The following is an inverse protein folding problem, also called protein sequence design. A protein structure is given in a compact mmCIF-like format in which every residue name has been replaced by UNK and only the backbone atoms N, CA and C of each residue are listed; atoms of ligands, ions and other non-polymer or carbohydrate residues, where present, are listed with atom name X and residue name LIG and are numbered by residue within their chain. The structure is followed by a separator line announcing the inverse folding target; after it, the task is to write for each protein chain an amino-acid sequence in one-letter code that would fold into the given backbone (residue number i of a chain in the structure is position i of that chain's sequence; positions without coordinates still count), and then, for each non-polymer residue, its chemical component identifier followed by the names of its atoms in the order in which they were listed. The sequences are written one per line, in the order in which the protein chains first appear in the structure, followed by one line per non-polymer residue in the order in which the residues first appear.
data_IF_119856363047
#
_entry.id   IF_119856363047
#
_cell.length_a   1.000
_cell.length_b   1.000
_cell.length_c   1.000
_cell.angle_alpha   90.00
_cell.angle_beta   90.00
_cell.angle_gamma   90.00
#
_symmetry.space_group_name_H-M   'P 1'
#
loop_
_entity.id
_entity.type
_entity.pdbx_description
1 polymer ?
#
# COMPACT_ATOMS: atom_id res chain seq x y z
N UNK A 1 -14.77 8.98 -0.66
CA UNK A 1 -13.86 8.66 0.38
C UNK A 1 -13.95 7.07 0.35
N UNK A 2 -12.96 6.25 0.07
CA UNK A 2 -12.61 4.80 0.34
C UNK A 2 -11.87 4.73 1.14
N UNK A 3 -11.85 3.20 2.10
CA UNK A 3 -11.03 2.85 3.24
C UNK A 3 -10.94 1.35 2.57
N UNK A 4 -9.67 0.99 3.59
CA UNK A 4 -9.06 -0.39 3.16
C UNK A 4 -8.38 -0.83 4.34
N UNK A 5 -8.46 -2.03 4.74
CA UNK A 5 -7.55 -3.07 5.78
C UNK A 5 -7.30 -3.93 4.92
N UNK A 6 -5.76 -3.50 4.84
CA UNK A 6 -4.74 -4.53 3.85
C UNK A 6 -3.66 -5.13 4.94
N UNK A 7 -3.27 -6.23 4.44
CA UNK A 7 -2.15 -6.82 5.00
C UNK A 7 -1.11 -6.00 5.26
N UNK A 8 0.05 -6.27 6.42
CA UNK A 8 1.18 -5.30 6.42
C UNK A 8 2.05 -5.99 5.72
N UNK A 9 2.79 -4.89 4.59
CA UNK A 9 3.41 -5.15 3.70
C UNK A 9 4.69 -5.49 3.62
N UNK A 10 5.37 -6.98 3.32
CA UNK A 10 6.80 -7.18 2.81
C UNK A 10 7.86 -5.98 2.66
N UNK A 11 8.86 -5.64 3.35
CA UNK A 11 10.00 -4.78 3.38
C UNK A 11 10.20 -4.46 2.29
N UNK A 12 10.92 -2.96 1.71
CA UNK A 12 10.74 -2.50 0.59
C UNK A 12 12.02 -4.05 -0.01
N UNK A 13 13.10 -4.12 0.71
CA UNK A 13 14.28 -4.97 0.36
C UNK A 13 13.68 -6.43 -0.20
N UNK A 14 12.34 -6.72 1.02
CA UNK A 14 11.65 -8.02 0.25
C UNK A 14 10.75 -7.88 -0.79
N UNK A 15 10.18 -6.76 -1.03
CA UNK A 15 9.85 -6.45 -1.90
C UNK A 15 10.20 -6.63 -3.13
N UNK A 16 11.12 -5.87 -3.44
CA UNK A 16 11.90 -5.31 -4.81
C UNK A 16 13.26 -6.85 -4.55
N UNK A 17 13.45 -7.19 -5.92
CA UNK A 17 14.49 -8.11 -5.89
C UNK A 17 15.79 -7.36 -7.47
N UNK A 18 17.13 -7.33 -7.27
CA UNK A 18 17.88 -6.90 -8.37
C UNK A 18 17.90 -8.47 -8.74
N UNK A 19 17.86 -8.29 -10.56
CA UNK A 19 18.33 -9.64 -10.92
C UNK A 19 19.18 -8.92 -12.38
N UNK A 20 20.45 -9.38 -12.12
CA UNK A 20 21.15 -8.70 -13.07
C UNK A 20 21.25 -6.94 -12.95
N UNK A 21 21.12 -6.39 -14.04
CA UNK A 21 20.92 -5.07 -13.90
C UNK A 21 19.68 -4.44 -13.65
N UNK A 22 18.93 -5.35 -13.42
CA UNK A 22 17.24 -5.28 -13.73
C UNK A 22 16.20 -5.00 -12.01
N UNK A 23 15.65 -3.99 -11.75
CA UNK A 23 14.90 -4.39 -10.44
C UNK A 23 13.21 -5.04 -11.00
N UNK A 24 13.05 -6.42 -9.78
CA UNK A 24 11.82 -6.88 -10.68
C UNK A 24 11.29 -6.81 -9.16
N UNK A 25 9.83 -7.18 -9.86
CA UNK A 25 8.95 -7.23 -7.89
C UNK A 25 9.34 -8.95 -7.21
N UNK A 26 9.63 -9.26 -6.10
CA UNK A 26 9.85 -10.74 -5.83
C UNK A 26 8.89 -11.46 -5.73
N UNK A 27 9.03 -12.77 -5.50
CA UNK A 27 7.91 -13.74 -5.29
C UNK A 27 6.97 -13.09 -3.94
N UNK A 28 7.87 -12.70 -2.76
CA UNK A 28 7.03 -11.99 -1.62
C UNK A 28 6.08 -10.28 -2.27
N UNK A 29 6.51 -9.79 -2.91
CA UNK A 29 5.80 -8.62 -2.97
C UNK A 29 5.21 -9.41 -4.09
N UNK A 30 4.66 -10.03 -5.54
CA UNK A 30 3.86 -10.37 -5.87
C UNK A 30 2.88 -11.10 -5.16
N UNK A 31 3.46 -11.94 -4.39
CA UNK A 31 2.36 -12.29 -3.40
C UNK A 31 1.08 -10.93 -2.32
N UNK A 32 2.09 -10.36 -1.70
CA UNK A 32 1.36 -9.52 -1.51
C UNK A 32 0.49 -8.23 -2.16
N UNK A 33 1.32 -8.48 -3.49
CA UNK A 33 0.02 -7.39 -4.42
C UNK A 33 -1.02 -8.34 -5.19
N UNK A 34 -1.32 -9.42 -5.34
CA UNK A 34 -2.47 -10.29 -5.40
C UNK A 34 -2.91 -10.55 -4.25
N UNK A 35 -2.67 -10.34 -3.21
CA UNK A 35 -3.39 -10.33 -2.16
C UNK A 35 -4.40 -8.73 -1.88
N UNK A 36 -3.84 -8.16 -2.03
CA UNK A 36 -4.27 -6.13 -2.06
C UNK A 36 -5.17 -6.66 -3.41
N UNK A 37 -5.23 -6.98 -4.80
CA UNK A 37 -5.60 -6.90 -5.93
C UNK A 37 -7.28 -7.50 -5.20
N UNK A 38 -6.96 -8.57 -4.82
CA UNK A 38 -8.08 -9.69 -4.24
C UNK A 38 -9.19 -8.78 -3.43
N UNK A 39 -8.63 -8.29 -2.66
CA UNK A 39 -8.84 -7.14 -1.44
C UNK A 39 -9.97 -6.29 -2.08
N UNK A 40 -8.85 -5.62 -3.44
CA UNK A 40 -9.86 -4.60 -4.23
C UNK A 40 -11.35 -5.07 -4.51
N UNK A 41 -10.93 -5.92 -5.28
CA UNK A 41 -11.59 -7.00 -6.11
C UNK A 41 -13.12 -7.39 -5.38
N UNK A 42 -12.63 -7.68 -4.31
CA UNK A 42 -13.90 -8.02 -3.58
C UNK A 42 -14.44 -6.84 -3.07
N UNK A 43 -14.04 -5.96 -2.90
CA UNK A 43 -14.68 -4.63 -2.52
C UNK A 43 -15.43 -4.01 -3.58
N UNK A 44 -15.48 -4.05 -5.14
CA UNK A 44 -15.80 -3.90 -6.14
C UNK A 44 -15.00 -2.47 -6.51
N UNK A 45 -13.79 -2.15 -5.92
CA UNK A 45 -13.63 -0.87 -6.30
C UNK A 45 -13.29 -0.80 -7.53
N UNK A 46 -13.56 1.05 -8.08
CA UNK A 46 -13.25 1.18 -9.19
C UNK A 46 -12.66 2.16 -9.36
N UNK A 47 -11.21 2.58 -9.78
CA UNK A 47 -10.41 3.45 -9.91
C UNK A 47 -10.65 4.35 -9.84
N UNK A 48 -10.46 5.63 -8.73
CA UNK A 48 -10.18 7.10 -8.81
C UNK A 48 -9.93 7.75 -9.38
N UNK A 49 -10.39 8.70 -10.03
CA UNK A 49 -9.69 9.87 -10.94
C UNK A 49 -9.43 11.08 -10.29
N UNK A 50 -8.89 11.78 -11.06
CA UNK A 50 -7.80 13.09 -10.48
C UNK A 50 -7.02 13.36 -9.32
N UNK A 51 -7.12 14.34 -9.05
CA UNK A 51 -6.58 14.56 -7.38
C UNK A 51 -6.40 13.83 -6.21
N UNK A 52 -6.04 12.98 -5.43
CA UNK A 52 -5.93 12.13 -4.29
C UNK A 52 -5.42 12.77 -3.06
N UNK A 53 -5.92 12.55 -2.00
CA UNK A 53 -5.83 13.01 -0.52
C UNK A 53 -5.29 11.24 0.07
N UNK A 54 -4.03 10.60 0.49
CA UNK A 54 -4.13 9.30 1.39
C UNK A 54 -3.33 9.91 2.90
N UNK A 55 -4.14 8.67 3.51
CA UNK A 55 -3.67 8.44 4.90
C UNK A 55 -3.48 6.82 5.07
N UNK A 56 -2.68 6.47 5.62
CA UNK A 56 -2.02 5.54 6.02
C UNK A 56 -1.81 5.33 7.61
N UNK A 57 -2.58 4.50 8.31
CA UNK A 57 -2.10 3.88 9.55
C UNK A 57 -1.40 2.56 9.75
N UNK A 58 -0.14 2.48 10.32
CA UNK A 58 0.59 1.47 9.75
C UNK A 58 0.81 0.66 11.33
N UNK A 59 -0.17 -0.72 11.28
CA UNK A 59 0.25 -1.47 12.57
C UNK A 59 1.14 -3.10 12.63
N UNK A 60 2.40 -2.20 12.93
CA UNK A 60 3.62 -3.69 12.76
C UNK A 60 3.33 -4.48 13.77
N UNK A 61 3.72 -5.88 12.62
CA UNK A 61 3.38 -6.90 13.44
C UNK A 61 4.35 -7.41 14.86
N UNK A 62 4.29 -6.24 15.15
CA UNK A 62 6.08 -6.36 16.64
C UNK A 62 6.58 -5.29 16.98
N UNK A 63 6.85 -5.01 17.59
CA UNK A 63 7.84 -4.12 18.41
C UNK A 63 9.26 -3.59 18.09
N UNK A 64 9.62 -4.30 16.93
CA UNK A 64 11.26 -3.66 16.24
C UNK A 64 10.74 -2.69 15.60
N UNK A 65 11.89 -1.72 15.83
CA UNK A 65 12.49 -0.46 15.16
C UNK A 65 12.23 -1.12 13.39
N UNK A 66 11.63 -0.37 12.63
CA UNK A 66 11.32 0.10 11.01
C UNK A 66 11.36 0.75 10.98
N UNK A 67 11.30 1.11 9.79
CA UNK A 67 11.29 2.41 8.73
C UNK A 67 10.14 2.89 8.41
N UNK A 68 9.22 3.84 8.50
CA UNK A 68 7.99 3.99 8.80
C UNK A 68 7.29 4.21 6.99
N UNK A 69 8.74 4.51 5.92
CA UNK A 69 8.28 4.41 4.55
C UNK A 69 8.84 3.33 3.50
N UNK A 70 9.27 2.44 4.36
CA UNK A 70 9.38 1.11 3.43
C UNK A 70 7.94 0.16 3.22
N UNK A 71 6.57 0.89 4.01
CA UNK A 71 5.48 0.24 3.93
C UNK A 71 5.07 0.54 3.31
N UNK A 72 4.92 2.33 2.87
CA UNK A 72 4.83 3.29 2.07
C UNK A 72 4.91 2.52 0.85
N UNK A 73 5.82 2.79 0.11
CA UNK A 73 5.96 1.95 -1.13
C UNK A 73 5.64 0.89 -1.63
N UNK A 74 5.76 0.04 -0.70
CA UNK A 74 5.01 -1.47 -1.15
C UNK A 74 3.03 -1.29 -1.15
N UNK A 75 2.79 -0.50 -0.37
CA UNK A 75 1.18 -0.03 -0.58
C UNK A 75 0.82 0.51 -1.71
N UNK A 76 1.66 1.57 -2.31
CA UNK A 76 1.31 2.49 -3.44
C UNK A 76 1.78 1.80 -4.73
N UNK A 77 2.57 0.57 -4.97
CA UNK A 77 2.71 -0.20 -6.23
C UNK A 77 1.57 -1.31 -6.16
N UNK A 78 0.45 -2.02 -4.86
CA UNK A 78 -0.31 -2.88 -4.88
C UNK A 78 -1.10 -2.10 -5.58
N UNK A 79 -1.90 -1.35 -4.06
CA UNK A 79 -2.98 -0.56 -4.79
C UNK A 79 -3.07 0.22 -6.38
N UNK A 80 -1.98 0.88 -6.46
CA UNK A 80 -2.33 1.17 -7.91
C UNK A 80 -2.50 -0.06 -9.08
N UNK A 81 -1.59 -1.03 -8.69
CA UNK A 81 -1.55 -2.45 -9.45
C UNK A 81 -3.16 -3.30 -9.36
N UNK A 82 -3.81 -3.31 -8.15
CA UNK A 82 -5.33 -3.62 -8.06
C UNK A 82 -6.06 -2.44 -8.58
N UNK A 83 -6.01 -1.24 -9.16
CA UNK A 83 -6.79 -0.34 -9.69
C UNK A 83 -7.59 0.78 -8.65
N UNK A 84 -7.45 0.71 -7.29
CA UNK A 84 -7.70 1.59 -6.36
C UNK A 84 -7.25 3.17 -6.88
N UNK A 85 -6.52 3.55 -7.94
CA UNK A 85 -6.60 4.43 -8.60
C UNK A 85 -5.15 4.65 -9.91
N UNK A 86 -5.23 4.64 -11.06
CA UNK A 86 -4.75 5.19 -11.94
C UNK A 86 -2.96 5.12 -12.11
N UNK A 87 -3.18 6.48 -11.33
CA UNK A 87 -1.61 6.58 -11.32
C UNK A 87 -1.44 7.41 -10.00
N UNK A 88 -0.02 6.59 -9.55
CA UNK A 88 0.49 7.40 -7.84
C UNK A 88 0.86 8.51 -7.86
N UNK A 89 0.94 9.76 -9.14
CA UNK A 89 0.90 11.03 -9.26
C UNK A 89 -0.44 11.88 -9.16
N UNK A 90 -1.26 11.12 -8.63
CA UNK A 90 -2.95 11.39 -8.66
C UNK A 90 -2.73 11.48 -7.00
N UNK A 91 -1.65 11.04 -6.56
CA UNK A 91 -1.76 11.69 -4.62
C UNK A 91 -0.97 12.84 -4.49
N UNK A 92 -2.19 14.12 -4.18
CA UNK A 92 -1.02 15.39 -3.83
C UNK A 92 -0.70 15.71 -2.64
N UNK A 93 -1.49 14.69 -1.56
CA UNK A 93 -0.99 14.81 -0.21
C UNK A 93 -1.06 13.19 0.56
N UNK A 94 -0.10 12.70 1.43
CA UNK A 94 0.19 11.15 1.45
C UNK A 94 0.61 11.60 3.19
N UNK A 95 -0.43 11.28 4.09
CA UNK A 95 0.06 11.21 5.58
C UNK A 95 0.08 9.28 5.66
N UNK A 96 1.76 9.19 6.90
CA UNK A 96 1.77 7.92 6.82
C UNK A 96 1.86 7.70 8.69
N UNK A 97 1.31 7.30 9.42
CA UNK A 97 0.87 7.15 10.60
C UNK A 97 1.59 5.52 11.45
N UNK A 98 2.51 5.63 12.72
CA UNK A 98 2.78 4.31 13.06
C UNK A 98 1.20 4.25 14.06
N UNK A 99 0.66 3.27 14.01
CA UNK A 99 -0.38 2.71 15.27
C UNK A 99 0.52 1.79 16.30
N UNK A 100 0.37 1.34 16.85
CA UNK A 100 0.11 0.31 17.98
C UNK A 100 0.56 -0.94 16.91
N UNK A 101 1.04 -2.37 17.76
CA UNK A 101 0.91 -3.52 16.81
C UNK A 101 0.36 -4.23 16.89
N UNK A 102 -0.12 -5.04 15.99
CA UNK A 102 -1.21 -6.08 16.64
C UNK A 102 -0.66 -7.40 15.84
N UNK A 103 -1.31 -8.55 16.39
CA UNK A 103 -0.70 -9.64 16.06
C UNK A 103 -1.05 -9.43 13.88
N UNK A 104 0.34 -10.24 13.47
CA UNK A 104 0.40 -10.29 12.17
C UNK A 104 0.82 -8.92 11.36
N UNK A 105 -0.13 -7.98 11.79
CA UNK A 105 0.21 -6.52 11.06
C UNK A 105 -0.92 -6.32 10.41
N UNK A 106 -0.97 -5.15 10.20
CA UNK A 106 -2.25 -4.90 9.05
C UNK A 106 -2.04 -3.07 8.49
N UNK A 107 -2.98 -2.58 7.77
CA UNK A 107 -2.13 -1.31 7.23
C UNK A 107 -3.88 -0.70 7.15
N UNK A 108 -4.08 0.67 7.31
CA UNK A 108 -5.40 1.24 7.55
C UNK A 108 -5.53 2.45 6.21
N UNK A 109 -5.80 2.07 5.34
CA UNK A 109 -5.79 3.23 4.28
C UNK A 109 -7.10 3.45 3.79
N UNK A 110 -6.88 4.93 4.07
CA UNK A 110 -8.03 5.93 3.47
C UNK A 110 -7.18 6.71 1.87
N UNK A 111 -8.63 7.07 1.25
CA UNK A 111 -8.62 7.48 -0.10
C UNK A 111 -9.15 8.53 -0.36
N UNK A 112 -9.19 9.77 -0.35
CA UNK A 112 -9.95 10.68 -0.59
C UNK A 112 -9.35 11.48 -2.25
N UNK A 113 -11.04 11.76 -2.79
CA UNK A 113 -10.92 12.46 -4.25
C UNK A 113 -10.73 13.95 -3.55
N UNK A 114 -10.12 14.66 -3.63
CA UNK A 114 -9.81 16.42 -3.65
C UNK A 114 -10.58 17.10 -4.70
N UNK A 115 -12.00 17.74 -4.45
CA UNK A 115 -13.20 18.63 -5.19
C UNK A 115 -12.18 19.58 -5.12
N UNK A 116 -11.89 20.60 -6.26
CA UNK A 116 -11.42 21.63 -6.23
C UNK A 116 -12.24 22.79 -6.14
#
# INVERSE_FOLDING_TARGET
MVEFELPYPPSVNHYWRRVGARTLISRGGRAFRHEVCAILAARGVRPLAGPLEMSIVVHPPDRRRRDIDNVQKALLDALQHGGAYDDDSQIIRLAIEKGEPLDGGKTLVQINEVSE
#
